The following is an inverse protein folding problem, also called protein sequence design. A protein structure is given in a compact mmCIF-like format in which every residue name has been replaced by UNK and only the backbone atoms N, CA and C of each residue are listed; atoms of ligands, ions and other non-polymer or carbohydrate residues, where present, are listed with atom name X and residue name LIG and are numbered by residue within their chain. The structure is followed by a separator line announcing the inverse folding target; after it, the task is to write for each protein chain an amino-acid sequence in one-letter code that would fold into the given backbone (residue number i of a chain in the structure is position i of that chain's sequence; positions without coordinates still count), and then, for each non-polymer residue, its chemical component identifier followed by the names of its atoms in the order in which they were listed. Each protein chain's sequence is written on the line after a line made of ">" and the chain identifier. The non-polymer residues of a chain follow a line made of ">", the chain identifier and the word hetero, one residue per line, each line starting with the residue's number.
data_IF_919575608151
#
_entry.id   IF_919575608151
#
_cell.length_a   1.000
_cell.length_b   1.000
_cell.length_c   1.000
_cell.angle_alpha   90.00
_cell.angle_beta   90.00
_cell.angle_gamma   90.00
#
_symmetry.space_group_name_H-M   'P 1'
#
loop_
_entity.id
_entity.type
_entity.pdbx_description
1 polymer ?
#
# COMPACT_ATOMS: atom_id res chain seq x y z
N UNK A 1 -15.44 12.74 27.71
CA UNK A 1 -15.40 11.50 27.09
C UNK A 1 -14.22 10.78 26.41
N UNK A 2 -13.14 9.91 26.61
CA UNK A 2 -12.19 9.63 25.89
C UNK A 2 -12.73 8.25 25.04
N UNK A 3 -12.40 8.59 23.22
CA UNK A 3 -12.87 7.42 23.00
C UNK A 3 -12.56 5.95 23.15
N UNK A 4 -12.67 4.70 23.27
CA UNK A 4 -12.66 3.65 23.86
C UNK A 4 -11.92 3.02 22.54
N UNK A 5 -10.78 2.70 22.12
CA UNK A 5 -10.25 1.85 21.24
C UNK A 5 -10.92 0.20 20.89
N UNK A 6 -11.53 0.27 19.99
CA UNK A 6 -12.25 -0.92 19.74
C UNK A 6 -11.15 -1.43 18.67
N UNK A 7 -10.89 -2.95 19.36
CA UNK A 7 -10.38 -3.30 18.29
C UNK A 7 -10.66 -4.11 17.43
N UNK A 8 -10.76 -3.63 15.74
CA UNK A 8 -11.20 -3.72 15.01
C UNK A 8 -10.69 -5.30 14.19
N UNK A 9 -11.29 -6.47 14.55
CA UNK A 9 -10.92 -7.67 13.69
C UNK A 9 -11.26 -7.82 12.30
N UNK A 10 -10.10 -8.02 11.81
CA UNK A 10 -10.29 -8.14 10.09
C UNK A 10 -10.37 -9.65 10.22
N UNK A 11 -11.14 -10.42 10.33
CA UNK A 11 -11.51 -11.61 9.70
C UNK A 11 -11.92 -11.70 8.45
N UNK A 12 -10.77 -11.85 7.59
CA UNK A 12 -11.09 -12.92 5.96
C UNK A 12 -11.52 -14.07 6.45
N UNK A 13 -12.84 -13.86 5.59
CA UNK A 13 -13.74 -15.18 5.90
C UNK A 13 -13.21 -16.19 5.05
N UNK A 14 -12.43 -17.31 5.56
CA UNK A 14 -12.66 -18.67 5.16
C UNK A 14 -13.61 -19.13 5.87
N UNK A 15 -14.72 -19.53 5.62
CA UNK A 15 -15.77 -20.61 5.90
C UNK A 15 -15.40 -22.02 5.79
N UNK A 16 -14.52 -22.30 6.72
CA UNK A 16 -14.56 -24.07 7.17
C UNK A 16 -15.19 -24.32 8.43
N UNK A 17 -16.36 -25.02 8.50
CA UNK A 17 -17.62 -25.24 9.49
C UNK A 17 -16.35 -26.11 10.60
N UNK A 18 -15.70 -26.06 11.35
CA UNK A 18 -15.82 -26.67 12.83
C UNK A 18 -16.43 -26.35 13.80
N UNK A 19 -16.97 -27.14 14.85
CA UNK A 19 -17.73 -26.64 16.35
C UNK A 19 -16.98 -25.99 17.56
N UNK A 20 -16.87 -24.75 17.48
CA UNK A 20 -16.25 -24.40 18.47
C UNK A 20 -17.19 -23.40 19.32
N UNK A 21 -17.64 -23.03 20.57
CA UNK A 21 -18.40 -22.01 20.73
C UNK A 21 -17.51 -21.15 21.65
N UNK A 22 -16.37 -20.61 20.68
CA UNK A 22 -16.13 -19.28 21.16
C UNK A 22 -17.25 -18.03 20.66
N UNK A 23 -17.56 -16.89 22.05
CA UNK A 23 -18.19 -16.04 21.41
C UNK A 23 -17.66 -15.39 20.86
N UNK A 24 -18.04 -15.43 19.68
CA UNK A 24 -17.74 -13.70 18.55
C UNK A 24 -18.05 -12.66 18.88
N UNK A 25 -17.56 -11.41 19.69
CA UNK A 25 -18.29 -10.35 19.98
C UNK A 25 -19.60 -10.04 18.73
N UNK A 26 -20.43 -9.68 18.83
CA UNK A 26 -21.51 -9.44 17.86
C UNK A 26 -21.05 -8.19 17.08
N UNK A 27 -20.97 -8.85 15.59
CA UNK A 27 -20.10 -8.07 14.51
C UNK A 27 -21.07 -6.20 14.61
N UNK A 28 -20.00 -5.56 14.39
CA UNK A 28 -20.05 -3.88 14.39
C UNK A 28 -21.54 -3.86 13.51
N UNK A 29 -22.54 -3.78 14.27
CA UNK A 29 -23.90 -3.52 13.52
C UNK A 29 -24.22 -2.61 11.92
N UNK A 30 -23.18 -1.28 12.59
CA UNK A 30 -22.68 -0.31 11.42
C UNK A 30 -21.96 -0.67 10.37
N UNK A 31 -21.09 -1.62 10.55
CA UNK A 31 -19.60 -1.63 9.64
C UNK A 31 -20.97 -2.66 8.40
N UNK A 32 -21.16 -1.83 6.73
CA UNK A 32 -21.25 -1.79 6.09
C UNK A 32 -19.92 -2.74 5.12
N UNK A 33 -19.45 -3.93 5.26
CA UNK A 33 -18.65 -4.24 4.40
C UNK A 33 -19.20 -4.41 2.64
N UNK A 34 -17.89 -3.61 2.00
CA UNK A 34 -18.01 -4.38 0.53
C UNK A 34 -18.27 -5.60 0.70
N UNK A 35 -18.92 -5.81 -0.71
CA UNK A 35 -19.13 -7.20 -1.17
C UNK A 35 -18.50 -7.55 -2.55
N UNK A 36 -17.33 -8.25 -2.59
CA UNK A 36 -16.56 -8.62 -3.62
C UNK A 36 -17.18 -9.98 -4.14
N UNK A 37 -17.11 -9.53 -5.77
CA UNK A 37 -18.21 -11.22 -6.42
C UNK A 37 -17.00 -12.36 -6.81
N UNK A 38 -15.62 -11.84 -6.80
CA UNK A 38 -14.67 -12.67 -6.86
C UNK A 38 -14.26 -13.05 -5.57
N UNK A 39 -13.53 -14.44 -4.96
CA UNK A 39 -12.54 -14.22 -3.72
C UNK A 39 -11.11 -14.08 -4.73
N UNK A 40 -10.66 -12.76 -4.45
CA UNK A 40 -8.93 -12.86 -4.52
C UNK A 40 -8.09 -13.66 -3.99
N UNK A 41 -7.12 -13.77 -4.12
CA UNK A 41 -5.63 -13.48 -3.55
C UNK A 41 -5.57 -12.45 -2.30
N UNK A 42 -5.07 -13.11 -1.15
CA UNK A 42 -5.30 -11.85 0.28
C UNK A 42 -5.63 -10.41 -0.42
N UNK A 43 -6.28 -9.99 -0.33
CA UNK A 43 -6.31 -8.50 -0.10
C UNK A 43 -5.85 -8.55 1.01
N UNK A 44 -4.65 -7.14 0.53
CA UNK A 44 -3.82 -6.52 1.48
C UNK A 44 -4.67 -5.26 2.31
N UNK A 45 -4.84 -5.40 3.21
CA UNK A 45 -5.61 -3.92 3.95
C UNK A 45 -4.81 -3.09 5.10
N UNK A 46 -5.08 -1.97 4.79
CA UNK A 46 -4.35 -1.12 5.90
C UNK A 46 -5.75 -0.27 6.40
N UNK A 47 -5.26 -0.37 7.86
CA UNK A 47 -6.08 0.70 8.30
C UNK A 47 -5.02 2.06 8.92
N UNK A 48 -6.03 2.81 8.86
CA UNK A 48 -4.90 4.54 8.55
C UNK A 48 -5.61 5.22 10.05
N UNK A 49 -5.15 5.68 10.13
CA UNK A 49 -4.94 6.90 11.93
C UNK A 49 -6.29 7.02 12.12
N UNK A 50 -6.87 7.80 11.44
CA UNK A 50 -8.44 8.05 11.11
C UNK A 50 -9.45 7.12 10.90
N UNK A 51 -9.27 6.04 11.55
CA UNK A 51 -10.19 4.76 10.93
C UNK A 51 -10.75 4.53 10.04
N UNK A 52 -10.24 5.47 8.42
CA UNK A 52 -10.41 4.72 7.74
C UNK A 52 -9.63 3.49 7.08
N UNK A 53 -9.82 2.74 6.16
CA UNK A 53 -8.97 1.77 5.72
C UNK A 53 -8.79 1.79 3.98
N UNK A 54 -7.56 0.94 3.59
CA UNK A 54 -6.99 0.74 2.38
C UNK A 54 -7.00 -0.66 1.91
N UNK A 55 -8.03 -1.00 0.80
CA UNK A 55 -7.57 -2.16 -0.11
C UNK A 55 -7.08 -1.95 -0.77
N UNK A 56 -5.41 -2.36 -1.23
CA UNK A 56 -4.57 -2.85 -2.08
C UNK A 56 -4.63 -3.83 -2.73
N UNK A 57 -4.41 -4.04 -3.69
CA UNK A 57 -4.34 -4.99 -4.66
C UNK A 57 -5.22 -4.94 -6.10
N UNK A 58 -5.31 -5.79 -7.30
CA UNK A 58 -5.64 -5.36 -8.34
C UNK A 58 -6.98 -5.97 -8.46
N UNK A 59 -7.78 -5.26 -8.51
CA UNK A 59 -9.03 -5.35 -8.63
C UNK A 59 -10.04 -4.43 -9.72
N UNK A 60 -10.14 -5.43 -10.60
CA UNK A 60 -10.67 -4.79 -12.14
C UNK A 60 -12.11 -4.34 -11.60
N UNK A 61 -12.65 -5.08 -10.80
CA UNK A 61 -14.57 -4.30 -10.43
C UNK A 61 -14.81 -4.69 -8.89
N UNK A 62 -14.96 -3.89 -8.37
CA UNK A 62 -16.14 -3.68 -7.23
C UNK A 62 -17.56 -3.39 -7.59
N UNK A 63 -18.39 -4.42 -7.29
CA UNK A 63 -19.68 -4.13 -8.11
C UNK A 63 -19.80 -2.60 -8.89
N UNK A 64 -19.96 -2.49 -10.17
CA UNK A 64 -20.29 -1.51 -10.86
C UNK A 64 -19.69 -0.14 -10.92
N UNK A 65 -18.54 -0.08 -10.43
CA UNK A 65 -17.54 1.15 -10.50
C UNK A 65 -16.24 0.48 -10.60
N UNK A 66 -15.46 1.28 -11.84
CA UNK A 66 -13.83 0.95 -12.18
C UNK A 66 -13.50 0.90 -10.67
N UNK A 67 -12.50 -0.16 -10.20
CA UNK A 67 -11.60 -0.14 -9.00
C UNK A 67 -10.06 0.22 -9.44
N UNK A 68 -9.10 1.24 -8.22
CA UNK A 68 -7.92 1.01 -9.10
C UNK A 68 -6.91 -0.06 -8.63
N UNK A 69 -6.00 0.00 -8.38
CA UNK A 69 -5.26 -0.59 -7.43
C UNK A 69 -4.98 -0.63 -5.84
N UNK A 70 -5.99 0.70 -6.14
CA UNK A 70 -6.11 1.48 -4.46
C UNK A 70 -7.34 1.89 -4.55
N UNK A 71 -8.06 1.59 -3.14
CA UNK A 71 -9.60 1.52 -2.73
C UNK A 71 -9.17 1.99 -1.20
N UNK A 72 -10.00 3.11 -0.90
CA UNK A 72 -10.15 3.73 0.41
C UNK A 72 -11.72 3.69 1.11
N UNK A 73 -11.89 3.24 2.13
CA UNK A 73 -13.03 2.62 2.70
C UNK A 73 -13.47 4.06 4.00
N UNK A 74 -14.16 3.91 4.14
CA UNK A 74 -14.56 5.06 5.37
C UNK A 74 -15.08 3.55 6.74
N UNK A 75 -14.74 4.53 7.78
CA UNK A 75 -14.90 3.58 9.47
C UNK A 75 -15.76 2.72 9.51
N UNK A 76 -17.54 3.23 8.64
CA UNK A 76 -18.74 2.48 8.68
C UNK A 76 -18.68 1.41 7.10
N UNK A 77 -17.19 1.51 6.94
CA UNK A 77 -17.16 0.24 5.86
C UNK A 77 -17.97 0.44 4.32
N UNK A 78 -18.23 1.93 4.11
CA UNK A 78 -18.64 2.40 2.91
C UNK A 78 -17.48 2.85 2.24
N UNK A 79 -17.39 2.82 0.81
CA UNK A 79 -16.71 3.66 -0.29
C UNK A 79 -16.31 4.63 0.24
N UNK A 80 -15.27 5.27 0.16
CA UNK A 80 -14.68 6.67 0.34
C UNK A 80 -14.81 7.34 -1.24
N UNK A 81 -15.86 7.89 -1.85
CA UNK A 81 -15.78 8.08 -3.13
C UNK A 81 -15.31 9.31 -3.03
N UNK A 82 -14.30 10.24 -2.15
CA UNK A 82 -13.24 11.46 -1.89
C UNK A 82 -12.29 11.31 -2.54
N UNK A 83 -11.76 9.55 -2.35
CA UNK A 83 -10.16 9.45 -2.61
C UNK A 83 -10.35 9.12 -4.49
N UNK A 84 -9.40 9.40 -4.67
CA UNK A 84 -9.24 10.00 -6.01
C UNK A 84 -7.86 9.64 -6.60
N UNK A 85 -7.31 8.31 -6.15
CA UNK A 85 -6.01 7.55 -6.61
C UNK A 85 -6.65 7.37 -7.79
N UNK A 86 -5.78 7.79 -9.19
CA UNK A 86 -5.41 7.32 -10.45
C UNK A 86 -5.76 5.86 -10.92
N UNK A 87 -5.93 5.71 -12.54
CA UNK A 87 -5.83 4.32 -12.81
C UNK A 87 -4.97 4.17 -13.67
N UNK A 88 -3.82 4.61 -13.97
CA UNK A 88 -2.85 4.99 -14.41
C UNK A 88 -2.06 3.52 -14.50
N UNK A 89 -1.80 3.55 -12.86
CA UNK A 89 -0.97 2.62 -12.11
C UNK A 89 -1.93 0.75 -12.39
N UNK A 90 -1.25 -0.30 -12.61
CA UNK A 90 -2.30 -1.61 -12.82
C UNK A 90 -2.18 -2.24 -11.04
N UNK A 91 -1.00 -1.49 -10.45
CA UNK A 91 -0.01 -2.43 -9.33
C UNK A 91 -0.19 -1.34 -7.84
N UNK A 92 -0.32 -1.11 -6.59
CA UNK A 92 0.10 -0.61 -5.60
C UNK A 92 0.33 -1.45 -4.38
N UNK A 93 1.57 -1.10 -4.12
CA UNK A 93 2.57 -1.73 -2.91
C UNK A 93 1.76 -1.55 -1.54
N UNK A 94 2.53 -1.69 -0.28
CA UNK A 94 1.86 -1.43 0.86
C UNK A 94 2.12 0.43 1.15
N UNK A 95 0.80 0.56 1.39
CA UNK A 95 0.93 1.95 1.99
C UNK A 95 1.74 2.18 3.04
N UNK A 96 2.11 3.46 3.40
CA UNK A 96 2.94 3.98 4.72
C UNK A 96 2.28 5.54 4.77
N UNK A 97 1.01 5.39 5.27
CA UNK A 97 0.71 6.54 5.97
C UNK A 97 1.61 7.69 6.51
N UNK A 98 1.67 9.32 6.52
CA UNK A 98 2.33 9.87 7.41
C UNK A 98 1.52 11.11 7.52
N UNK A 99 1.54 12.36 7.92
CA UNK A 99 1.46 13.39 8.41
C UNK A 99 0.08 13.60 7.29
N UNK A 100 -0.77 14.37 8.15
CA UNK A 100 -2.00 15.25 7.36
C UNK A 100 -2.97 14.27 6.36
N UNK A 101 -3.28 13.44 6.87
CA UNK A 101 -3.51 12.00 5.67
C UNK A 101 -2.99 11.52 4.37
N UNK A 102 -1.61 12.03 4.26
CA UNK A 102 -1.08 11.73 3.01
C UNK A 102 -0.27 10.30 3.30
N UNK A 103 0.51 9.49 2.36
CA UNK A 103 0.54 8.42 2.28
C UNK A 103 1.70 8.29 1.11
N UNK A 104 2.87 7.08 1.58
CA UNK A 104 4.06 6.90 0.33
C UNK A 104 3.63 5.66 0.09
N UNK A 105 3.32 5.30 -1.11
CA UNK A 105 3.19 4.05 -1.81
C UNK A 105 4.20 3.51 -2.88
N UNK A 106 4.13 2.31 -2.99
CA UNK A 106 4.77 1.61 -4.12
C UNK A 106 3.90 1.71 -5.19
N UNK A 107 3.87 1.93 -6.77
CA UNK A 107 3.05 1.76 -7.93
C UNK A 107 4.09 1.54 -9.19
N UNK A 108 2.92 0.49 -9.77
CA UNK A 108 3.89 -0.27 -11.25
C UNK A 108 2.20 0.19 -12.59
N UNK A 109 2.99 0.51 -13.15
CA UNK A 109 2.08 0.80 -14.50
C UNK A 109 2.42 -0.11 -15.47
N UNK A 110 1.78 -0.22 -16.23
CA UNK A 110 1.64 -1.38 -17.57
C UNK A 110 1.06 -0.72 -18.81
N UNK A 111 2.01 -0.31 -19.23
CA UNK A 111 1.91 0.00 -20.81
C UNK A 111 1.35 -1.34 -21.95
N UNK A 112 0.43 -0.97 -22.55
CA UNK A 112 -0.24 -2.24 -23.77
C UNK A 112 0.63 -3.30 -23.21
N UNK A 113 -0.05 -3.75 -21.84
CA UNK A 113 -0.14 -5.59 -21.33
C UNK A 113 0.96 -5.45 -20.91
N UNK A 114 2.15 -4.52 -20.86
CA UNK A 114 3.85 -4.97 -20.29
C UNK A 114 4.51 -3.67 -19.36
N UNK A 115 4.52 -4.71 -17.87
CA UNK A 115 5.59 -3.86 -17.14
C UNK A 115 6.24 -3.58 -17.22
N UNK A 116 7.80 -2.21 -17.20
CA UNK A 116 8.86 -2.22 -17.52
C UNK A 116 9.75 -2.74 -16.14
N UNK A 117 8.72 -3.64 -15.39
CA UNK A 117 9.69 -4.11 -14.13
C UNK A 117 9.91 -3.28 -13.10
N UNK A 118 9.57 -2.33 -13.12
CA UNK A 118 9.77 -1.10 -12.18
C UNK A 118 8.36 -0.66 -11.20
N UNK A 119 8.84 -0.30 -9.97
CA UNK A 119 7.57 0.11 -9.29
C UNK A 119 8.45 1.60 -9.06
N UNK A 120 7.33 2.88 -8.70
CA UNK A 120 7.43 4.06 -8.67
C UNK A 120 7.14 4.90 -6.97
N UNK A 121 8.34 5.43 -6.46
CA UNK A 121 7.69 5.74 -5.19
C UNK A 121 6.59 6.95 -5.66
N UNK A 122 5.82 6.86 -4.38
CA UNK A 122 4.79 7.63 -4.76
C UNK A 122 4.51 8.83 -3.57
N UNK A 123 3.78 9.83 -3.55
CA UNK A 123 3.62 10.28 -2.06
C UNK A 123 2.38 10.73 -2.66
N UNK A 124 1.04 10.19 -1.86
CA UNK A 124 -0.49 10.88 -2.55
C UNK A 124 -0.89 11.86 -1.19
N UNK A 125 -1.47 13.02 -1.83
CA UNK A 125 -2.58 13.56 -0.71
C UNK A 125 -3.76 13.14 -0.19
N UNK A 126 -4.40 13.75 1.04
CA UNK A 126 -5.51 12.91 1.58
C UNK A 126 -6.68 12.69 1.00
N UNK A 127 -6.66 13.36 -0.24
CA UNK A 127 -7.57 12.97 -1.30
C UNK A 127 -7.16 11.99 -1.87
N UNK A 128 -6.40 11.48 -2.42
CA UNK A 128 -5.78 10.19 -2.86
C UNK A 128 -4.98 10.64 -4.46
N UNK A 129 -4.91 12.23 -4.25
CA UNK A 129 -4.28 12.68 -5.68
C UNK A 129 -2.94 12.27 -5.33
N UNK A 130 -1.91 12.62 -6.51
CA UNK A 130 -0.46 12.23 -6.48
C UNK A 130 0.06 13.52 -5.97
N UNK A 131 1.07 13.70 -5.23
CA UNK A 131 1.36 14.76 -4.38
C UNK A 131 2.84 15.36 -5.68
N UNK A 132 2.19 16.10 -6.39
CA UNK A 132 3.39 16.66 -7.57
C UNK A 132 4.69 17.38 -7.15
N UNK A 133 4.88 17.71 -5.38
CA UNK A 133 5.83 18.53 -5.00
C UNK A 133 6.61 17.60 -4.16
N UNK A 134 6.67 15.36 -4.51
CA UNK A 134 7.36 14.77 -4.63
C UNK A 134 7.73 14.44 -5.72
N UNK A 135 9.26 14.38 -5.72
CA UNK A 135 9.90 14.64 -6.82
C UNK A 135 11.58 14.28 -7.12
N UNK A 136 12.11 13.61 -7.75
CA UNK A 136 11.70 12.33 -9.10
C UNK A 136 12.01 11.41 -9.04
N UNK A 137 11.09 10.34 -9.73
CA UNK A 137 10.99 9.72 -10.41
C UNK A 137 12.40 8.24 -9.70
N UNK A 138 12.41 8.30 -8.57
CA UNK A 138 13.02 7.03 -8.34
C UNK A 138 12.31 5.49 -7.96
N UNK A 139 12.49 5.07 -9.50
CA UNK A 139 12.37 3.70 -9.93
C UNK A 139 12.84 2.56 -8.85
N UNK A 140 12.38 1.76 -8.52
CA UNK A 140 12.84 0.26 -8.12
C UNK A 140 12.69 -0.34 -8.88
N UNK A 141 14.20 -0.75 -9.61
CA UNK A 141 14.20 -1.74 -10.57
C UNK A 141 13.57 -3.28 -9.21
N UNK A 142 12.43 -3.88 -9.89
CA UNK A 142 12.04 -4.79 -8.94
C UNK A 142 10.84 -4.66 -8.28
N UNK A 143 10.71 -5.41 -6.96
CA UNK A 143 9.46 -5.46 -6.27
C UNK A 143 9.53 -4.10 -4.63
N UNK A 144 8.83 -3.40 -4.90
CA UNK A 144 9.22 -2.80 -3.26
C UNK A 144 8.11 -3.76 -1.96
N UNK A 145 8.62 -4.09 -1.28
CA UNK A 145 7.71 -4.51 0.29
C UNK A 145 8.02 -3.84 1.51
N UNK A 146 8.75 -3.28 1.58
CA UNK A 146 7.90 -2.09 2.86
C UNK A 146 8.04 -0.59 2.43
N UNK A 147 7.98 0.66 3.17
CA UNK A 147 8.10 1.76 3.51
C UNK A 147 8.06 2.04 4.68
N UNK A 148 8.72 2.77 5.34
CA UNK A 148 8.98 3.27 6.83
C UNK A 148 9.37 4.28 6.83
N UNK A 149 8.53 5.55 7.82
CA UNK A 149 8.95 6.69 7.66
C UNK A 149 10.06 6.70 9.22
N UNK A 150 10.98 7.62 9.21
CA UNK A 150 11.90 7.62 9.88
C UNK A 150 11.41 9.17 11.02
N UNK A 151 12.08 8.92 12.38
CA UNK A 151 11.78 10.33 13.07
C UNK A 151 12.30 11.66 12.25
N UNK A 152 13.25 11.65 11.60
CA UNK A 152 13.56 13.03 10.88
C UNK A 152 12.65 13.17 10.01
N UNK A 153 11.96 12.36 9.12
CA UNK A 153 11.07 12.46 7.76
C UNK A 153 11.44 11.86 6.64
N UNK A 154 12.85 11.04 6.86
CA UNK A 154 13.59 10.40 6.41
C UNK A 154 12.57 9.01 5.62
N UNK A 155 12.37 8.65 4.72
CA UNK A 155 12.19 7.38 4.35
C UNK A 155 12.48 6.12 3.82
N UNK A 156 12.22 4.85 4.77
CA UNK A 156 13.38 3.80 3.83
C UNK A 156 12.10 3.10 3.38
N UNK A 157 13.09 2.48 2.31
CA UNK A 157 12.58 1.71 0.98
C UNK A 157 13.08 0.22 0.87
N UNK A 158 12.37 -0.83 1.08
CA UNK A 158 13.31 -2.62 0.85
C UNK A 158 12.21 -2.76 0.27
N UNK A 159 12.84 -3.88 -0.50
CA UNK A 159 12.45 -4.66 -1.33
C UNK A 159 13.45 -6.06 -2.38
N UNK A 160 13.00 -6.52 -3.08
CA UNK A 160 13.81 -7.19 -4.25
C UNK A 160 13.61 -6.70 -5.26
N UNK A 161 14.91 -5.04 -5.05
CA UNK A 161 15.53 -5.01 -6.50
C UNK A 161 16.31 -4.79 -6.56
N UNK A 162 17.02 -4.87 -7.89
CA UNK A 162 18.47 -4.67 -8.43
C UNK A 162 19.10 -3.46 -8.08
N UNK A 163 18.00 -2.19 -8.61
CA UNK A 163 18.53 -1.00 -8.64
C UNK A 163 17.40 -0.42 -8.74
N UNK A 164 17.78 1.50 -7.68
CA UNK A 164 17.18 2.52 -7.42
C UNK A 164 17.21 3.46 -7.65
N UNK A 165 16.39 4.36 -8.61
CA UNK A 165 17.07 5.54 -9.51
C UNK A 165 18.38 5.25 -10.27
N UNK A 166 18.05 3.94 -10.91
CA UNK A 166 18.84 3.95 -11.99
C UNK A 166 20.63 3.49 -11.63
N UNK A 167 20.92 3.49 -10.29
CA UNK A 167 21.89 3.05 -9.31
C UNK A 167 21.71 1.64 -8.92
N UNK A 168 23.02 1.31 -9.03
CA UNK A 168 22.91 -0.63 -8.19
C UNK A 168 23.22 -0.44 -6.40
N UNK A 169 22.06 -0.07 -6.46
CA UNK A 169 21.48 0.15 -4.50
C UNK A 169 20.26 -1.28 -4.65
N UNK A 170 20.85 -2.66 -4.48
CA UNK A 170 20.37 -3.25 -4.01
C UNK A 170 19.41 -3.86 -2.75
N UNK A 171 18.04 -3.73 -2.98
CA UNK A 171 17.41 -4.11 -1.74
C UNK A 171 16.73 -3.02 -0.66
N UNK A 172 17.82 -2.29 -0.65
CA UNK A 172 17.59 -0.97 1.03
C UNK A 172 17.75 0.37 -0.13
N UNK A 173 17.10 1.30 0.16
CA UNK A 173 17.69 2.78 -0.14
C UNK A 173 16.48 3.45 1.14
N UNK A 174 17.09 4.78 1.42
CA UNK A 174 16.88 5.70 1.66
C UNK A 174 15.88 7.10 1.00
N UNK A 175 15.16 7.87 1.25
CA UNK A 175 14.92 9.00 0.59
C UNK A 175 14.55 10.07 1.29
N UNK A 176 14.83 11.22 0.99
CA UNK A 176 14.57 12.91 1.98
C UNK A 176 12.98 12.72 1.79
N UNK A 177 12.74 14.00 2.75
CA UNK A 177 11.20 13.76 3.03
C UNK A 177 10.51 14.40 1.67
N UNK A 178 11.31 14.89 0.75
CA UNK A 178 10.86 15.27 -0.85
C UNK A 178 10.67 14.15 -1.22
N UNK A 179 11.18 13.20 -1.25
CA UNK A 179 11.44 11.94 -2.23
C UNK A 179 12.79 12.09 -2.93
N UNK A 180 13.44 12.98 -2.82
CA UNK A 180 14.76 12.49 -3.16
C UNK A 180 15.52 11.17 -2.58
N UNK A 181 16.78 10.86 -3.58
CA UNK A 181 17.64 9.70 -3.31
C UNK A 181 18.17 10.28 -1.97
N UNK A 182 18.32 9.80 -1.13
CA UNK A 182 19.31 10.41 -0.05
C UNK A 182 20.80 9.52 0.07
N UNK A 183 21.44 10.01 -0.97
CA UNK A 183 22.96 9.93 -1.36
C UNK A 183 24.08 9.94 -0.38
N UNK A 184 23.57 10.36 0.86
CA UNK A 184 24.51 10.06 2.36
C UNK A 184 24.52 8.49 2.86
N UNK A 185 23.31 8.00 2.90
CA UNK A 185 22.72 6.90 3.15
C UNK A 185 23.57 5.58 2.47
N UNK A 186 24.75 5.29 3.05
CA UNK A 186 25.27 4.26 2.42
C UNK A 186 24.87 2.62 3.25
N UNK A 187 24.01 1.86 2.80
CA UNK A 187 23.28 0.57 3.63
C UNK A 187 25.32 -0.10 3.45
N UNK A 188 24.91 -0.75 4.84
CA UNK A 188 26.16 -1.94 4.75
C UNK A 188 25.29 -2.96 4.04
N UNK A 189 26.30 -3.81 2.64
CA UNK A 189 25.92 -4.56 1.91
C UNK A 189 25.34 -5.98 2.40
N UNK A 190 24.14 -6.23 2.12
CA UNK A 190 23.07 -7.29 2.56
C UNK A 190 23.69 -8.34 1.78
N UNK A 191 24.40 -9.37 2.17
CA UNK A 191 25.29 -10.46 1.48
C UNK A 191 24.22 -11.51 2.13
N UNK A 192 23.43 -11.96 1.27
CA UNK A 192 23.03 -13.27 2.29
C UNK A 192 21.77 -13.22 1.82
N UNK A 193 21.20 -13.76 0.50
CA UNK A 193 19.31 -13.83 0.24
C UNK A 193 19.60 -13.94 -1.55
N UNK A 194 19.23 -15.09 -1.95
CA UNK A 194 18.00 -15.29 -3.39
C UNK A 194 17.51 -13.97 -3.67
N UNK A 195 18.36 -13.37 -4.58
CA UNK A 195 17.88 -12.10 -5.13
C UNK A 195 16.87 -13.38 -6.16
N UNK A 196 15.64 -13.82 -6.42
CA UNK A 196 15.07 -14.42 -7.00
C UNK A 196 15.38 -14.06 -8.70
N UNK A 197 15.94 -15.62 -9.58
CA UNK A 197 15.88 -14.76 -10.81
C UNK A 197 15.07 -14.07 -11.61
N UNK A 198 15.04 -13.11 -11.70
CA UNK A 198 14.33 -12.22 -12.47
C UNK A 198 15.05 -11.76 -14.18
N UNK A 199 14.55 -13.07 -14.57
CA UNK A 199 14.45 -12.45 -15.98
C UNK A 199 13.22 -13.17 -16.49
#
# INVERSE_FOLDING_TARGET
>A
MKPKNRVLLMAVIFALFTSGKEAFGQLDPIFHPPFFAVPSLPARAQLLPDGKYLLFFNIDTLTDQPTGPLIRFLPDGTLDTSFNFTRDYSFAGPPAPTSGGKLVISASQTVYGFSDGTEAILRLNADGSIDSSFNPAAKALGNVRAIAFQPDGKILVVGFFTQFAGQNRPGIVRLLADGTLDTSFAPVSIQGGSIGPGV
#
